data_IF_718346877802
#
_entry.id   IF_718346877802
#
_cell.length_a   1.000
_cell.length_b   1.000
_cell.length_c   1.000
_cell.angle_alpha   90.00
_cell.angle_beta   90.00
_cell.angle_gamma   90.00
#
_symmetry.space_group_name_H-M   'P 1'
#
loop_
_entity.id
_entity.type
_entity.pdbx_description
1 polymer ?
#
# COMPACT_ATOMS: atom_id res chain seq x y z
N UNK A 1 -5.29 24.86 -13.04
CA UNK A 1 -4.77 24.98 -12.28
C UNK A 1 -5.18 23.99 -11.35
N UNK A 2 -6.62 23.91 -11.30
CA UNK A 2 -7.48 22.47 -10.76
C UNK A 2 -7.36 21.23 -11.18
N UNK A 3 -7.24 21.13 -12.46
CA UNK A 3 -6.69 19.94 -13.35
C UNK A 3 -4.93 19.16 -13.18
N UNK A 4 -4.44 20.41 -12.95
CA UNK A 4 -3.14 19.85 -11.81
C UNK A 4 -2.79 19.00 -10.80
N UNK A 5 -4.22 19.65 -10.04
CA UNK A 5 -4.07 19.73 -8.51
C UNK A 5 -5.12 18.19 -8.67
N UNK A 6 -5.54 17.92 -9.48
CA UNK A 6 -6.61 16.81 -9.70
C UNK A 6 -5.51 15.62 -10.58
N UNK A 7 -4.49 15.76 -10.90
CA UNK A 7 -3.97 14.67 -11.74
C UNK A 7 -2.88 14.47 -10.41
N UNK A 8 -2.63 15.19 -10.12
CA UNK A 8 -1.35 15.22 -8.42
C UNK A 8 -2.22 14.14 -7.69
N UNK A 9 -3.16 14.56 -7.62
CA UNK A 9 -3.88 14.01 -6.33
C UNK A 9 -3.90 12.65 -6.53
N UNK A 10 -4.77 12.51 -7.52
CA UNK A 10 -5.00 10.82 -8.38
C UNK A 10 -3.47 10.23 -8.81
N UNK A 11 -3.13 10.67 -9.56
CA UNK A 11 -1.80 10.35 -10.18
C UNK A 11 -1.01 9.43 -8.80
N UNK A 12 -0.70 10.20 -7.84
CA UNK A 12 -0.20 10.05 -6.72
C UNK A 12 -0.87 8.45 -5.99
N UNK A 13 -2.11 9.02 -5.64
CA UNK A 13 -3.33 7.97 -5.00
C UNK A 13 -3.09 6.16 -5.80
N UNK A 14 -3.19 6.48 -7.17
CA UNK A 14 -2.86 5.16 -8.24
C UNK A 14 -1.15 4.78 -7.77
N UNK A 15 -0.75 5.43 -7.90
CA UNK A 15 0.99 5.40 -7.72
C UNK A 15 1.39 4.02 -6.44
N UNK A 16 0.81 4.62 -5.48
CA UNK A 16 1.42 3.45 -4.21
C UNK A 16 0.70 2.17 -4.45
N UNK A 17 -0.10 1.79 -4.84
CA UNK A 17 -0.33 0.66 -4.79
C UNK A 17 0.84 -0.23 -5.88
N UNK A 18 1.60 0.32 -6.21
CA UNK A 18 2.64 0.25 -7.70
C UNK A 18 3.75 0.15 -6.46
N UNK A 19 4.13 0.83 -5.79
CA UNK A 19 5.41 1.13 -4.72
C UNK A 19 5.75 -0.58 -4.36
N UNK A 20 5.13 -1.37 -4.32
CA UNK A 20 5.92 -2.61 -4.19
C UNK A 20 6.63 -3.25 -5.21
N UNK A 21 6.61 -3.15 -6.28
CA UNK A 21 7.23 -2.91 -7.64
C UNK A 21 8.91 -2.17 -7.43
N UNK A 22 8.90 -1.27 -6.96
CA UNK A 22 9.83 -0.19 -6.63
C UNK A 22 10.90 -1.13 -5.98
N UNK A 23 12.21 -1.45 -6.02
CA UNK A 23 13.19 -1.52 -5.32
C UNK A 23 14.40 -0.57 -5.76
N UNK A 24 15.27 0.30 -4.33
CA UNK A 24 16.46 0.99 -4.89
C UNK A 24 17.62 0.08 -4.33
N UNK A 25 18.37 -0.29 -5.41
CA UNK A 25 19.92 -0.93 -5.24
C UNK A 25 20.98 -0.59 -4.38
N UNK A 26 20.91 0.85 -4.37
CA UNK A 26 22.11 1.92 -4.18
C UNK A 26 21.65 2.26 -2.50
N UNK A 27 20.53 1.50 -2.14
CA UNK A 27 20.39 2.13 -0.47
C UNK A 27 20.97 0.26 0.18
N UNK A 28 21.62 0.40 1.39
CA UNK A 28 22.06 -0.82 2.15
C UNK A 28 20.76 -1.51 2.27
N UNK A 29 19.38 -0.75 2.33
CA UNK A 29 18.35 -1.42 3.06
C UNK A 29 17.16 -1.77 1.42
N UNK A 30 17.77 -1.95 0.26
CA UNK A 30 17.04 -1.75 -1.50
C UNK A 30 15.60 -2.32 -0.77
N UNK A 31 14.89 -2.98 -0.28
CA UNK A 31 13.43 -3.30 -0.49
C UNK A 31 12.59 -2.58 0.48
N UNK A 32 13.28 -1.72 1.46
CA UNK A 32 12.55 -0.93 2.49
C UNK A 32 12.27 0.74 2.52
N UNK A 33 13.70 0.86 2.71
CA UNK A 33 14.54 2.30 2.89
C UNK A 33 13.47 2.93 1.64
N UNK A 34 13.86 2.94 0.35
CA UNK A 34 13.50 3.51 -0.88
C UNK A 34 11.82 3.28 -0.90
N UNK A 35 11.00 2.42 -0.43
CA UNK A 35 9.63 2.73 -0.65
C UNK A 35 9.35 3.82 0.19
N UNK A 36 9.84 3.65 1.37
CA UNK A 36 9.13 4.17 2.81
C UNK A 36 9.41 5.79 2.14
N UNK A 37 10.42 6.05 1.70
CA UNK A 37 11.13 7.41 1.16
C UNK A 37 10.14 8.09 0.15
N UNK A 38 9.92 7.16 -0.82
CA UNK A 38 8.76 7.61 -2.16
C UNK A 38 7.36 7.30 -1.72
N UNK A 39 7.04 6.41 -0.80
CA UNK A 39 5.79 6.75 -0.07
C UNK A 39 5.28 8.10 0.52
N UNK A 40 6.11 8.40 1.13
CA UNK A 40 6.15 9.70 2.71
C UNK A 40 5.97 10.74 0.98
N UNK A 41 7.06 10.90 0.43
CA UNK A 41 7.15 12.40 -0.70
C UNK A 41 5.87 12.50 -1.67
N UNK A 42 5.23 10.73 -1.84
CA UNK A 42 4.27 10.92 -2.65
C UNK A 42 2.77 11.50 -1.78
N UNK A 43 2.71 11.18 -0.64
CA UNK A 43 1.93 11.37 0.59
C UNK A 43 1.83 12.72 0.73
N UNK A 44 3.41 13.38 0.66
CA UNK A 44 3.33 14.89 0.96
C UNK A 44 2.45 15.62 0.14
N UNK A 45 3.42 15.10 -1.26
CA UNK A 45 2.70 15.98 -2.49
C UNK A 45 0.81 15.64 -3.04
N UNK A 46 0.58 14.18 -2.60
CA UNK A 46 -0.82 14.24 -2.95
C UNK A 46 -1.41 15.28 -1.75
N UNK A 47 -1.14 15.31 -0.50
CA UNK A 47 -1.96 15.55 0.61
C UNK A 47 -1.73 17.27 0.66
N UNK A 48 -0.89 18.05 0.02
CA UNK A 48 -0.71 18.85 -0.33
C UNK A 48 -1.75 20.10 -1.10
N UNK A 49 -1.28 18.95 -2.36
CA UNK A 49 -2.44 19.04 -3.41
C UNK A 49 -3.90 19.14 -3.38
N UNK A 50 -4.16 18.32 -2.25
CA UNK A 50 -5.33 17.86 -1.82
C UNK A 50 -5.97 18.75 -0.98
N UNK A 51 -5.06 19.59 -0.01
CA UNK A 51 -6.05 20.82 0.76
C UNK A 51 -6.45 21.33 0.08
N UNK A 52 -5.31 22.38 -0.76
CA UNK A 52 -5.53 23.08 -2.01
C UNK A 52 -6.65 22.96 -3.06
N UNK A 53 -6.85 21.57 -3.20
CA UNK A 53 -8.15 21.33 -4.03
C UNK A 53 -9.39 21.04 -2.93
N UNK A 54 -9.58 19.97 -2.03
CA UNK A 54 -10.73 20.37 -1.04
C UNK A 54 -11.01 22.25 -0.20
N UNK A 55 -9.50 23.17 -0.72
CA UNK A 55 -10.23 24.76 -0.20
C UNK A 55 -11.24 24.90 -1.32
N UNK A 56 -10.54 24.88 -2.48
CA UNK A 56 -11.14 25.25 -3.86
C UNK A 56 -12.62 24.51 -4.14
N UNK A 57 -12.88 23.15 -3.79
CA UNK A 57 -14.03 22.17 -4.15
C UNK A 57 -14.39 21.61 -2.91
N UNK A 58 -15.99 21.55 -2.62
CA UNK A 58 -16.12 20.79 -1.28
C UNK A 58 -16.79 19.61 -1.78
N UNK A 59 -16.52 19.18 -2.79
CA UNK A 59 -16.63 17.71 -3.52
C UNK A 59 -15.51 17.10 -3.19
N UNK A 60 -14.38 17.66 -2.61
CA UNK A 60 -13.14 16.88 -2.09
C UNK A 60 -12.89 16.80 -0.47
N UNK A 61 -13.45 17.62 -0.25
CA UNK A 61 -13.48 17.37 1.54
C UNK A 61 -14.12 16.32 2.03
N UNK A 62 -13.71 16.16 3.58
CA UNK A 62 -13.68 14.78 4.12
C UNK A 62 -14.99 14.46 4.33
N UNK A 63 -15.31 13.24 4.39
CA UNK A 63 -16.80 12.98 5.01
C UNK A 63 -16.21 12.30 6.26
N UNK A 64 -17.71 12.48 6.96
CA UNK A 64 -17.72 11.79 8.21
C UNK A 64 -17.38 10.34 7.97
N UNK A 65 -16.55 9.84 8.90
CA UNK A 65 -16.76 8.06 8.75
C UNK A 65 -15.49 7.74 10.51
N UNK A 66 -16.08 7.42 10.75
CA UNK A 66 -15.58 6.64 12.10
C UNK A 66 -14.01 6.07 12.03
N UNK A 67 -13.79 5.68 11.00
CA UNK A 67 -12.23 5.59 10.73
C UNK A 67 -11.52 6.37 11.12
N UNK A 68 -11.71 7.88 10.29
CA UNK A 68 -10.73 9.08 10.69
C UNK A 68 -10.82 9.14 12.12
N UNK A 69 -11.28 9.59 12.74
CA UNK A 69 -11.30 9.79 14.53
C UNK A 69 -10.72 9.11 15.08
N UNK A 70 -11.21 7.28 14.66
CA UNK A 70 -10.36 6.75 15.65
C UNK A 70 -9.13 6.66 14.99
N UNK A 71 -8.32 6.19 13.99
CA UNK A 71 -7.11 5.74 13.62
C UNK A 71 -6.65 7.70 14.12
N UNK A 72 -7.33 8.93 13.97
CA UNK A 72 -6.89 10.46 14.66
C UNK A 72 -6.11 10.48 16.00
N UNK A 73 -7.67 9.60 16.69
CA UNK A 73 -7.20 9.40 18.35
C UNK A 73 -6.33 7.89 18.75
N UNK A 74 -6.06 7.62 17.71
CA UNK A 74 -5.06 6.25 18.36
C UNK A 74 -3.35 7.19 17.94
N UNK A 75 -3.21 8.03 16.91
CA UNK A 75 -2.15 8.70 16.69
C UNK A 75 -1.79 9.85 17.93
N UNK A 76 -3.06 10.43 18.28
CA UNK A 76 -2.58 11.46 19.79
C UNK A 76 -2.12 10.41 20.64
N UNK A 77 -2.76 9.33 21.08
CA UNK A 77 -2.13 8.46 22.29
C UNK A 77 -0.90 8.28 21.63
N UNK A 78 -0.91 7.37 20.74
CA UNK A 78 1.35 7.38 20.28
C UNK A 78 1.85 8.34 20.13
N UNK A 79 1.73 9.55 19.84
CA UNK A 79 2.21 11.09 19.95
C UNK A 79 2.44 10.72 21.33
N UNK A 80 1.98 10.74 22.57
CA UNK A 80 1.81 11.50 23.77
C UNK A 80 2.99 9.96 24.49
N UNK A 81 2.63 8.93 24.03
CA UNK A 81 3.53 7.44 24.46
C UNK A 81 4.97 7.64 24.18
N UNK A 82 5.03 8.43 22.81
CA UNK A 82 6.26 8.12 22.10
C UNK A 82 7.00 9.67 22.50
N UNK A 83 7.04 10.57 23.10
CA UNK A 83 7.45 11.94 23.56
C UNK A 83 7.70 11.39 24.95
N UNK A 84 7.00 10.67 25.39
CA UNK A 84 6.67 10.81 27.57
C UNK A 84 7.89 8.93 27.09
N UNK A 85 8.18 8.09 26.35
CA UNK A 85 8.84 7.35 26.39
C UNK A 85 10.54 7.46 26.68
N UNK A 86 11.07 6.24 27.02
CA UNK A 86 12.95 6.61 27.28
C UNK A 86 13.61 7.19 25.73
N UNK A 87 12.96 6.66 24.95
CA UNK A 87 13.91 7.13 23.35
C UNK A 87 13.11 7.84 22.35
N UNK A 88 12.58 8.87 22.42
CA UNK A 88 11.17 9.35 22.01
C UNK A 88 11.79 9.32 19.77
N UNK A 89 13.35 10.06 19.92
CA UNK A 89 13.65 10.11 18.77
C UNK A 89 13.54 8.61 17.72
N UNK A 90 13.82 7.64 18.66
CA UNK A 90 13.71 6.37 18.22
C UNK A 90 12.30 6.38 18.14
N UNK A 91 11.68 6.05 18.67
CA UNK A 91 10.10 6.28 18.63
C UNK A 91 9.25 6.86 17.37
N UNK A 92 9.98 7.86 17.10
CA UNK A 92 9.54 8.72 16.02
C UNK A 92 9.87 8.28 14.62
N UNK A 93 11.11 7.86 14.67
CA UNK A 93 11.46 8.24 13.14
C UNK A 93 11.85 6.82 13.06
N UNK A 94 11.97 5.19 14.05
CA UNK A 94 12.54 3.56 13.99
C UNK A 94 13.97 3.85 13.87
N UNK A 95 14.10 2.58 13.74
CA UNK A 95 15.82 2.28 13.31
C UNK A 95 16.00 2.68 11.96
N UNK A 96 17.00 2.92 11.54
CA UNK A 96 17.52 3.61 10.74
C UNK A 96 17.53 2.96 9.08
N UNK A 97 17.12 1.52 9.23
CA UNK A 97 17.53 0.19 8.30
C UNK A 97 15.58 0.36 7.54
N UNK A 98 14.52 0.78 8.55
CA UNK A 98 13.10 0.48 8.63
C UNK A 98 12.67 1.72 8.77
N UNK A 99 12.86 2.75 9.19
CA UNK A 99 12.21 3.76 9.41
C UNK A 99 10.89 4.39 9.48
N UNK A 100 10.16 3.31 9.72
CA UNK A 100 8.67 2.63 9.80
C UNK A 100 8.18 3.30 11.35
N UNK A 101 8.56 3.92 11.97
CA UNK A 101 8.10 5.25 13.34
C UNK A 101 6.97 5.68 13.35
N UNK A 102 6.57 6.29 14.17
CA UNK A 102 5.16 7.04 14.09
C UNK A 102 5.08 7.81 12.75
N UNK A 103 6.33 9.10 12.35
CA UNK A 103 6.09 9.57 11.21
C UNK A 103 5.71 8.57 10.20
N UNK A 104 5.67 7.29 9.87
CA UNK A 104 5.49 6.61 8.59
C UNK A 104 3.88 6.59 8.85
N UNK A 105 3.23 6.65 10.77
CA UNK A 105 1.50 6.08 10.53
C UNK A 105 1.25 7.21 10.89
N UNK A 106 1.43 8.00 10.51
CA UNK A 106 0.92 9.84 10.28
C UNK A 106 0.72 10.03 8.76
N UNK A 107 1.99 9.42 8.07
CA UNK A 107 1.91 9.57 6.37
C UNK A 107 0.58 8.58 5.61
N UNK A 108 0.56 7.78 6.98
CA UNK A 108 -0.33 6.53 6.42
C UNK A 108 -2.05 7.13 6.62
N UNK A 109 -1.84 7.90 7.44
CA UNK A 109 -3.55 8.87 8.31
C UNK A 109 -3.33 9.67 7.19
N UNK A 110 -3.05 10.30 6.53
CA UNK A 110 -2.86 11.39 5.54
C UNK A 110 -3.13 10.94 4.45
N UNK A 111 -2.92 9.86 3.70
CA UNK A 111 -3.10 8.95 2.86
C UNK A 111 -4.60 8.62 3.20
N UNK A 112 -4.72 8.27 4.34
CA UNK A 112 -6.17 7.41 4.45
C UNK A 112 -7.16 8.46 4.44
N UNK A 113 -6.65 10.01 4.68
CA UNK A 113 -8.09 10.83 4.79
C UNK A 113 -7.97 11.50 3.59
N UNK A 114 -6.83 11.32 2.34
CA UNK A 114 -6.90 12.02 0.74
C UNK A 114 -8.03 10.49 0.43
N UNK A 115 -7.48 9.48 0.36
CA UNK A 115 -7.96 8.22 -0.38
C UNK A 115 -9.55 8.36 -0.48
N UNK A 116 -10.01 8.43 1.58
CA UNK A 116 -12.03 8.78 1.47
C UNK A 116 -12.17 9.39 1.36
N UNK A 117 -11.89 10.67 0.84
CA UNK A 117 -12.37 12.12 0.41
C UNK A 117 -12.54 12.31 -1.45
N UNK A 118 -11.71 11.29 -1.51
CA UNK A 118 -11.37 11.43 -3.44
C UNK A 118 -12.08 10.33 -3.90
N UNK A 119 -12.06 9.13 -3.29
CA UNK A 119 -12.32 7.85 -4.02
C UNK A 119 -13.71 7.91 -3.11
N UNK A 120 -14.52 8.37 -3.69
CA UNK A 120 -16.42 8.84 -3.36
C UNK A 120 -17.22 7.97 -4.27
N UNK A 121 -16.64 7.47 -5.32
CA UNK A 121 -17.37 6.22 -6.02
C UNK A 121 -17.43 4.74 -5.94
N UNK A 122 -18.13 4.15 -6.11
CA UNK A 122 -17.73 2.41 -6.38
C UNK A 122 -16.57 2.60 -7.91
N UNK A 123 -16.50 2.82 -8.56
CA UNK A 123 -15.98 2.93 -9.92
C UNK A 123 -14.51 3.28 -9.52
N UNK A 124 -14.31 4.80 -8.68
CA UNK A 124 -13.31 4.71 -8.10
C UNK A 124 -12.23 3.85 -7.77
N UNK A 125 -13.13 3.12 -6.84
CA UNK A 125 -12.59 1.96 -5.36
C UNK A 125 -12.61 0.72 -6.64
N UNK A 126 -13.26 0.59 -7.05
CA UNK A 126 -12.71 -0.52 -8.17
C UNK A 126 -11.73 -0.78 -9.07
N UNK A 127 -11.46 0.56 -10.15
CA UNK A 127 -9.74 1.22 -10.33
C UNK A 127 -9.06 0.93 -9.32
N UNK A 128 -8.85 1.97 -8.51
CA UNK A 128 -8.24 1.31 -6.96
C UNK A 128 -7.64 -0.18 -6.72
N UNK A 129 -8.49 -0.73 -6.76
CA UNK A 129 -8.18 -2.17 -6.27
C UNK A 129 -8.02 -3.19 -7.52
N UNK A 130 -8.44 -2.85 -8.59
CA UNK A 130 -7.58 -3.32 -9.84
C UNK A 130 -6.04 -3.20 -9.81
N UNK A 131 -5.68 -1.49 -9.64
CA UNK A 131 -4.50 -1.28 -9.81
C UNK A 131 -3.53 -2.10 -8.91
N UNK A 132 -3.78 -2.25 -7.54
CA UNK A 132 -3.47 -2.96 -6.65
C UNK A 132 -3.36 -4.02 -6.55
N UNK A 133 -3.94 -5.00 -7.33
CA UNK A 133 -4.38 -6.63 -7.42
C UNK A 133 -3.62 -6.89 -8.90
N UNK A 134 -3.06 -5.75 -10.02
CA UNK A 134 -2.19 -5.63 -10.85
C UNK A 134 -0.94 -5.58 -9.97
N UNK A 135 -0.61 -4.51 -9.60
CA UNK A 135 0.58 -4.67 -8.77
C UNK A 135 0.99 -5.95 -8.22
N UNK A 136 -0.37 -6.63 -7.17
CA UNK A 136 0.17 -7.96 -6.48
C UNK A 136 0.48 -9.06 -7.42
N UNK A 137 -0.47 -9.26 -8.29
CA UNK A 137 0.13 -10.09 -9.87
C UNK A 137 1.68 -9.87 -10.23
N UNK A 138 1.98 -8.54 -10.62
CA UNK A 138 3.21 -8.71 -11.03
C UNK A 138 4.49 -8.97 -10.00
N UNK A 139 4.13 -8.36 -8.82
CA UNK A 139 4.75 -9.40 -7.50
C UNK A 139 4.92 -10.61 -7.60
N UNK A 140 3.55 -11.10 -7.28
CA UNK A 140 3.67 -12.88 -7.59
C UNK A 140 4.21 -13.52 -8.60
N UNK A 141 4.16 -12.91 -9.74
CA UNK A 141 4.81 -13.40 -10.95
C UNK A 141 5.93 -13.34 -10.94
N UNK A 142 6.88 -12.22 -10.38
CA UNK A 142 8.76 -11.67 -9.92
C UNK A 142 8.66 -12.95 -9.09
N UNK A 143 8.30 -12.92 -7.97
CA UNK A 143 8.66 -14.04 -6.74
C UNK A 143 8.16 -15.57 -7.93
N UNK A 144 7.25 -15.80 -7.90
CA UNK A 144 7.43 -17.55 -8.81
C UNK A 144 8.77 -17.49 -9.78
N UNK A 145 9.37 -16.67 -10.53
CA UNK A 145 10.37 -16.45 -11.54
C UNK A 145 11.85 -16.72 -10.72
N UNK A 146 12.09 -15.75 -9.48
CA UNK A 146 13.08 -16.31 -8.91
C UNK A 146 13.29 -17.86 -7.97
N UNK A 147 11.91 -18.31 -7.55
CA UNK A 147 11.63 -19.77 -7.38
C UNK A 147 12.21 -20.41 -8.61
N UNK A 148 12.13 -20.61 -9.93
CA UNK A 148 12.23 -21.18 -11.02
C UNK A 148 13.97 -20.53 -11.67
N UNK A 149 14.03 -20.02 -10.84
CA UNK A 149 15.65 -19.23 -11.27
C UNK A 149 16.04 -18.60 -12.47
N UNK A 150 14.79 -17.62 -12.79
CA UNK A 150 14.60 -17.04 -13.95
C UNK A 150 14.79 -15.16 -13.71
N UNK A 151 14.92 -15.37 -12.56
CA UNK A 151 14.99 -14.42 -11.77
C UNK A 151 16.13 -14.29 -10.27
N UNK A 152 17.09 -13.54 -9.40
CA UNK A 152 18.14 -13.78 -8.65
C UNK A 152 16.98 -13.60 -7.32
N UNK A 153 17.67 -14.10 -6.50
CA UNK A 153 16.87 -14.58 -5.09
C UNK A 153 15.69 -15.35 -4.97
N UNK A 154 15.26 -15.55 -3.83
CA UNK A 154 14.35 -16.39 -3.31
C UNK A 154 13.94 -17.83 -3.72
N UNK A 155 15.00 -18.29 -3.75
CA UNK A 155 15.05 -19.92 -4.24
C UNK A 155 13.79 -20.77 -2.99
N UNK A 156 14.35 -20.77 -1.91
CA UNK A 156 14.05 -21.20 -0.89
C UNK A 156 12.49 -20.98 -0.19
N UNK A 157 12.55 -20.07 -0.14
CA UNK A 157 11.45 -18.87 -0.15
C UNK A 157 10.45 -17.22 -0.76
N UNK A 158 9.97 -17.89 -1.15
CA UNK A 158 9.28 -16.57 -2.29
C UNK A 158 9.31 -15.29 -1.51
N UNK A 159 9.89 -14.13 -1.70
CA UNK A 159 10.31 -12.87 -0.94
C UNK A 159 10.30 -11.20 -2.21
N UNK A 160 10.09 -11.80 -3.44
CA UNK A 160 9.82 -11.36 -4.66
C UNK A 160 10.77 -10.19 -4.33
N UNK A 161 9.95 -8.93 -4.54
CA UNK A 161 10.51 -7.12 -4.24
C UNK A 161 10.16 -6.53 -3.56
N UNK A 162 10.01 -7.50 -1.90
CA UNK A 162 9.19 -7.21 -0.79
C UNK A 162 10.85 -7.41 -0.18
N UNK A 163 11.63 -8.13 -0.41
CA UNK A 163 12.67 -8.63 0.07
C UNK A 163 12.83 -9.39 2.02
N UNK A 164 11.00 -10.06 1.97
CA UNK A 164 10.87 -10.48 3.06
C UNK A 164 9.75 -11.60 2.54
N UNK A 165 9.97 -12.94 2.72
CA UNK A 165 8.79 -13.83 2.68
C UNK A 165 7.62 -13.85 3.85
N UNK A 166 7.96 -12.74 4.97
CA UNK A 166 6.72 -12.88 5.45
C UNK A 166 6.03 -11.66 5.19
N UNK A 167 6.62 -10.49 4.99
CA UNK A 167 5.91 -10.05 3.91
C UNK A 167 4.74 -9.89 3.05
N UNK A 168 6.16 -10.81 2.01
CA UNK A 168 5.01 -11.34 0.72
C UNK A 168 3.81 -11.96 1.01
N UNK A 169 4.01 -12.80 2.74
CA UNK A 169 2.77 -13.85 2.60
C UNK A 169 1.79 -12.46 2.62
N UNK A 170 1.65 -11.84 3.77
CA UNK A 170 0.75 -10.79 4.45
C UNK A 170 -0.07 -9.96 3.06
N UNK A 171 1.08 -9.28 2.27
CA UNK A 171 0.84 -8.54 0.78
C UNK A 171 -0.44 -9.49 0.25
N UNK A 172 0.26 -10.79 -0.26
CA UNK A 172 -0.83 -11.97 -1.08
C UNK A 172 -2.08 -12.19 -0.11
N UNK A 173 -2.22 -12.54 1.11
CA UNK A 173 -3.21 -12.51 1.92
C UNK A 173 -4.04 -11.67 1.40
N UNK A 174 -3.98 -10.42 1.58
CA UNK A 174 -5.18 -9.20 1.74
C UNK A 174 -5.55 -9.00 -0.07
N UNK A 175 -4.74 -9.36 -0.79
CA UNK A 175 -4.98 -9.05 -2.33
C UNK A 175 -5.80 -10.03 -2.86
N UNK A 176 -5.84 -11.91 -1.91
CA UNK A 176 -6.60 -12.57 -2.44
C UNK A 176 -7.88 -12.45 -1.77
N UNK A 177 -8.19 -11.56 -0.71
CA UNK A 177 -9.69 -11.14 -0.68
C UNK A 177 -9.65 -10.36 -1.65
N UNK A 178 -8.96 -8.85 -1.61
CA UNK A 178 -9.71 -7.77 -3.05
C UNK A 178 -10.04 -8.84 -4.34
N UNK A 179 -9.30 -9.77 -4.74
CA UNK A 179 -9.26 -10.32 -6.01
C UNK A 179 -10.79 -11.35 -5.81
N UNK A 180 -11.34 -11.81 -4.72
CA UNK A 180 -12.01 -12.41 -3.76
C UNK A 180 -13.48 -11.51 -3.71
N UNK A 181 -13.45 -10.09 -3.57
CA UNK A 181 -14.69 -9.08 -3.62
C UNK A 181 -14.89 -8.52 -5.22
N UNK A 182 -13.60 -8.50 -5.77
CA UNK A 182 -14.16 -8.31 -7.36
C UNK A 182 -14.86 -9.39 -8.04
N UNK A 183 -14.59 -10.45 -7.43
CA UNK A 183 -15.00 -11.60 -8.38
C UNK A 183 -16.54 -12.13 -8.04
N UNK A 184 -16.74 -11.58 -6.86
CA UNK A 184 -18.51 -11.60 -5.74
C UNK A 184 -19.10 -10.03 -6.51
N UNK A 185 -18.55 -9.27 -7.21
CA UNK A 185 -18.95 -7.92 -7.56
C UNK A 185 -19.43 -8.04 -9.60
N UNK A 186 -18.53 -9.13 -9.63
CA UNK A 186 -18.54 -9.48 -11.50
C UNK A 186 -19.75 -9.70 -11.77
N UNK A 187 -20.34 -9.03 -12.97
CA UNK A 187 -20.87 -9.02 -13.58
C UNK A 187 -21.33 -10.58 -14.88
N UNK A 188 -20.00 -10.87 -15.37
CA UNK A 188 -19.76 -11.47 -16.31
C UNK A 188 -18.46 -12.53 -15.73
N UNK A 189 -18.95 -13.98 -16.64
CA UNK A 189 -18.60 -15.24 -16.02
C UNK A 189 -16.93 -14.96 -15.99
N UNK A 190 -16.50 -14.35 -17.63
CA UNK A 190 -14.92 -14.10 -18.03
C UNK A 190 -14.34 -13.43 -16.90
N UNK A 191 -15.08 -12.18 -16.48
CA UNK A 191 -14.09 -11.82 -15.28
C UNK A 191 -13.94 -12.41 -13.80
N UNK A 192 -15.02 -13.42 -13.73
CA UNK A 192 -15.21 -14.18 -12.55
C UNK A 192 -13.94 -15.32 -12.96
N UNK A 193 -13.76 -16.00 -14.03
CA UNK A 193 -12.98 -16.70 -14.01
C UNK A 193 -11.31 -16.29 -14.58
N UNK A 194 -11.25 -14.79 -15.04
CA UNK A 194 -10.00 -14.22 -14.62
C UNK A 194 -9.48 -13.69 -13.12
N UNK A 195 -10.79 -13.37 -11.90
CA UNK A 195 -9.97 -13.04 -11.19
C UNK A 195 -9.95 -14.57 -10.30
N UNK A 196 -10.48 -16.21 -10.41
CA UNK A 196 -10.20 -17.14 -10.24
C UNK A 196 -8.74 -17.55 -10.21
N UNK A 197 -8.57 -17.35 -11.71
CA UNK A 197 -6.99 -17.71 -12.44
C UNK A 197 -5.91 -16.21 -11.41
N UNK A 198 -6.50 -15.22 -10.96
CA UNK A 198 -5.10 -14.31 -10.36
C UNK A 198 -5.39 -14.97 -9.35
N UNK A 199 -5.96 -15.59 -8.23
CA UNK A 199 -6.76 -15.73 -7.40
C UNK A 199 -5.50 -17.06 -6.55
N UNK A 200 -5.86 -17.84 -7.88
CA UNK A 200 -4.92 -19.56 -7.79
C UNK A 200 -3.02 -18.84 -7.80
N UNK A 201 -3.26 -18.10 -9.06
CA UNK A 201 -1.79 -17.35 -8.36
C UNK A 201 -1.04 -17.07 -7.20
N UNK A 202 -2.15 -15.85 -6.59
CA UNK A 202 -1.67 -15.53 -5.65
C UNK A 202 -1.83 -16.21 -4.17
N UNK A 203 -2.60 -17.15 -4.23
CA UNK A 203 -2.80 -18.58 -3.07
C UNK A 203 -1.25 -19.53 -3.05
N UNK A 204 -1.27 -19.61 -4.99
CA UNK A 204 0.01 -20.40 -4.69
C UNK A 204 1.23 -19.83 -4.53
N UNK A 205 1.62 -18.66 -4.63
CA UNK A 205 2.56 -17.84 -3.91
C UNK A 205 2.90 -17.63 -2.75
N UNK A 206 1.78 -17.39 -2.21
CA UNK A 206 1.63 -17.24 -0.39
C UNK A 206 2.16 -18.71 -0.18
N UNK A 207 1.35 -20.43 -0.35
CA UNK A 207 1.97 -21.05 0.09
C UNK A 207 3.77 -21.19 -0.47
N UNK A 208 3.79 -20.51 -0.71
CA UNK A 208 5.39 -20.50 -1.46
C UNK A 208 6.57 -19.71 -0.87
N UNK A 209 5.98 -18.94 -0.30
CA UNK A 209 6.44 -18.29 1.04
C UNK A 209 6.87 -19.23 2.46
N UNK A 210 6.44 -20.60 2.48
CA UNK A 210 6.39 -21.08 3.45
C UNK A 210 6.43 -20.29 5.00
N UNK A 211 5.49 -19.19 4.88
CA UNK A 211 5.50 -18.53 6.38
C UNK A 211 4.02 -19.33 6.88
N UNK A 212 4.54 -19.61 8.34
CA UNK A 212 3.48 -19.93 8.65
C UNK A 212 2.87 -19.18 9.94
N UNK A 213 1.38 -19.05 9.94
CA UNK A 213 0.50 -18.45 11.09
C UNK A 213 0.50 -16.71 10.55
N UNK A 214 0.16 -16.24 9.22
CA UNK A 214 -0.24 -15.66 8.36
C UNK A 214 -1.56 -15.80 8.31
#
# INVERSE_FOLDING_TARGET
>A
MKDLLQALVFGGLFLIPLLPLYVENDFFFPFITGKNFAFRIIVEVVFASWILLALSDVKYRPKFSWILPTFGGLLVVMFFANLLGEYPLKSFWSNFERMDGYVTLVHVFLYTVVLGSVLTTQKLWSYFLHTSVAAALLVALYGLGQQTGVFEGGRDRVDSRLGNAAYMAVYMLFHIFFVAFLALRSKTNVHRVAYAIVGLVLVYTLLQTGTRGT
#
